data_IF_139547864776
#
_entry.id   IF_139547864776
#
_cell.length_a   1.000
_cell.length_b   1.000
_cell.length_c   1.000
_cell.angle_alpha   90.00
_cell.angle_beta   90.00
_cell.angle_gamma   90.00
#
_symmetry.space_group_name_H-M   'P 1'
#
loop_
_entity.id
_entity.type
_entity.pdbx_description
1 polymer ?
#
# COMPACT_ATOMS: atom_id res chain seq x y z
N UNK A 1 17.95 8.88 -21.95
CA UNK A 1 18.39 7.59 -20.89
C UNK A 1 18.02 7.78 -19.70
N UNK A 2 18.95 8.51 -18.99
CA UNK A 2 19.09 8.87 -17.03
C UNK A 2 17.42 8.86 -17.07
N UNK A 3 16.92 9.26 -17.43
CA UNK A 3 15.02 9.95 -17.27
C UNK A 3 14.48 8.41 -17.48
N UNK A 4 14.36 8.21 -18.50
CA UNK A 4 13.90 6.64 -18.86
C UNK A 4 14.05 5.57 -17.63
N UNK A 5 15.20 5.33 -17.19
CA UNK A 5 15.53 4.60 -16.16
C UNK A 5 14.96 4.93 -14.91
N UNK A 6 15.09 6.22 -14.33
CA UNK A 6 14.50 6.87 -13.08
C UNK A 6 12.80 7.09 -13.52
N UNK A 7 12.40 6.85 -14.14
CA UNK A 7 10.89 6.81 -14.51
C UNK A 7 10.46 5.14 -14.33
N UNK A 8 11.21 3.85 -15.16
CA UNK A 8 11.14 2.58 -14.61
C UNK A 8 11.28 2.55 -13.05
N UNK A 9 12.54 2.78 -12.83
CA UNK A 9 12.57 2.41 -11.29
C UNK A 9 11.61 3.19 -10.39
N UNK A 10 10.86 4.71 -10.64
CA UNK A 10 10.14 5.05 -9.89
C UNK A 10 8.87 4.83 -10.44
N UNK A 11 8.86 3.42 -10.68
CA UNK A 11 6.98 2.72 -11.19
C UNK A 11 6.18 3.25 -10.14
N UNK A 12 5.62 4.54 -10.64
CA UNK A 12 4.67 5.54 -9.95
C UNK A 12 4.22 4.60 -8.74
N UNK A 13 4.30 5.46 -7.93
CA UNK A 13 3.80 5.21 -6.32
C UNK A 13 2.40 4.53 -6.60
N UNK A 14 1.57 4.81 -7.19
CA UNK A 14 0.34 3.93 -7.75
C UNK A 14 0.84 2.49 -7.92
N UNK A 15 1.11 2.52 -9.28
CA UNK A 15 1.73 1.09 -9.07
C UNK A 15 2.11 0.28 -8.25
N UNK A 16 3.24 0.70 -7.83
CA UNK A 16 3.65 0.00 -6.71
C UNK A 16 2.67 -0.32 -5.11
N UNK A 17 1.84 0.41 -5.24
CA UNK A 17 0.23 0.01 -3.89
C UNK A 17 -0.47 -0.98 -4.82
N UNK A 18 -0.48 -1.23 -6.06
CA UNK A 18 -1.44 -1.54 -6.41
C UNK A 18 -1.09 -3.08 -6.37
N UNK A 19 0.10 -3.53 -6.72
CA UNK A 19 1.02 -4.70 -6.56
C UNK A 19 0.81 -5.24 -5.00
N UNK A 20 1.60 -3.63 -4.10
CA UNK A 20 0.70 -4.49 -2.57
C UNK A 20 -0.30 -4.89 -2.48
N UNK A 21 -1.51 -4.24 -2.91
CA UNK A 21 -2.56 -4.15 -2.38
C UNK A 21 -3.04 -5.90 -3.24
N UNK A 22 -2.62 -6.12 -4.30
CA UNK A 22 -3.07 -7.47 -4.87
C UNK A 22 -2.03 -8.76 -3.75
N UNK A 23 -1.12 -8.17 -3.09
CA UNK A 23 0.04 -9.24 -2.83
C UNK A 23 -0.76 -9.59 -1.45
N UNK A 24 -1.07 -8.70 -0.53
CA UNK A 24 -1.37 -8.55 0.84
C UNK A 24 -2.65 -8.43 0.69
N UNK A 25 -3.43 -7.92 0.57
CA UNK A 25 -5.07 -7.27 1.06
C UNK A 25 -6.24 -8.49 -0.02
N UNK A 26 -6.00 -8.47 -0.99
CA UNK A 26 -6.93 -8.86 -1.82
C UNK A 26 -7.29 -9.82 -1.26
N UNK A 27 -6.85 -11.01 -0.78
CA UNK A 27 -7.00 -12.64 -0.49
C UNK A 27 -7.32 -12.14 1.03
N UNK A 28 -7.28 -11.31 1.81
CA UNK A 28 -7.65 -11.38 3.21
C UNK A 28 -8.94 -10.78 3.85
N UNK A 29 -9.35 -11.48 5.05
CA UNK A 29 -10.67 -11.63 5.06
C UNK A 29 -10.50 -10.57 6.71
N UNK A 30 -9.90 -9.86 6.55
CA UNK A 30 -9.84 -8.32 7.50
C UNK A 30 -8.45 -7.54 7.39
N UNK A 31 -8.10 -6.86 8.15
CA UNK A 31 -6.71 -6.42 8.76
C UNK A 31 -5.78 -6.91 9.33
N UNK A 32 -6.81 -7.72 10.84
CA UNK A 32 -5.64 -8.64 11.31
C UNK A 32 -5.08 -9.36 10.54
N UNK A 33 -5.28 -10.44 9.47
CA UNK A 33 -5.20 -11.03 8.57
C UNK A 33 -4.28 -10.52 7.30
N UNK A 34 -4.18 -9.32 7.20
CA UNK A 34 -3.20 -8.39 6.45
C UNK A 34 -1.91 -7.99 7.44
N UNK A 35 -1.89 -7.91 8.93
CA UNK A 35 -1.03 -7.41 9.32
C UNK A 35 -0.01 -8.95 9.96
N UNK A 36 -1.03 -9.67 9.72
CA UNK A 36 -0.35 -11.13 10.19
C UNK A 36 0.67 -11.50 8.70
N UNK A 37 0.21 -11.59 7.70
CA UNK A 37 1.01 -12.02 6.34
C UNK A 37 2.16 -10.62 6.32
N UNK A 38 2.19 -9.34 6.89
CA UNK A 38 2.70 -8.42 6.79
C UNK A 38 4.04 -8.89 7.67
N UNK A 39 3.66 -9.56 8.92
CA UNK A 39 4.19 -9.89 10.17
C UNK A 39 5.28 -11.60 9.49
N UNK A 40 4.76 -11.92 9.25
CA UNK A 40 5.20 -13.20 8.33
C UNK A 40 6.81 -12.88 7.01
N UNK A 41 6.15 -12.39 6.22
CA UNK A 41 7.19 -11.64 5.02
C UNK A 41 8.23 -10.53 5.75
N UNK A 42 8.26 -10.05 6.71
CA UNK A 42 8.90 -9.02 7.44
C UNK A 42 9.82 -9.97 7.99
N UNK A 43 9.35 -11.32 8.19
CA UNK A 43 10.19 -11.84 8.49
C UNK A 43 11.62 -12.60 8.06
N UNK A 44 11.48 -12.12 6.77
CA UNK A 44 12.46 -12.56 5.85
C UNK A 44 13.37 -11.31 5.50
N UNK A 45 13.19 -10.35 5.82
CA UNK A 45 13.43 -8.84 5.40
C UNK A 45 12.41 -8.01 5.05
N UNK A 46 13.06 -6.74 5.45
CA UNK A 46 12.83 -5.32 5.49
C UNK A 46 12.04 -4.08 4.42
N UNK A 47 13.26 -4.82 3.47
CA UNK A 47 13.92 -3.88 2.14
C UNK A 47 12.36 -3.34 1.36
N UNK A 48 11.74 -4.61 0.58
CA UNK A 48 10.29 -4.66 0.13
C UNK A 48 9.67 -3.75 0.94
N UNK A 49 8.97 -3.64 2.20
CA UNK A 49 8.70 -3.17 2.70
C UNK A 49 8.59 -1.82 3.06
N UNK A 50 9.96 -0.97 3.15
CA UNK A 50 9.91 -0.35 3.37
C UNK A 50 9.46 0.90 2.03
N UNK A 51 10.11 -0.30 0.96
CA UNK A 51 9.53 0.46 -0.40
C UNK A 51 8.49 0.67 -0.56
N UNK A 52 7.60 -0.34 -0.26
CA UNK A 52 5.88 -0.59 -0.21
C UNK A 52 5.11 0.90 0.88
N UNK A 53 5.95 1.21 1.76
CA UNK A 53 5.62 1.90 2.95
C UNK A 53 5.92 3.53 2.07
N UNK A 54 6.63 3.74 1.36
CA UNK A 54 7.77 4.86 0.68
C UNK A 54 6.19 5.25 -0.08
N UNK A 55 5.89 4.07 -0.75
CA UNK A 55 4.73 4.07 -1.94
C UNK A 55 3.57 4.71 -1.57
N UNK A 56 3.01 3.76 0.30
CA UNK A 56 1.55 4.28 0.25
C UNK A 56 1.97 5.86 1.01
N UNK A 57 2.46 5.87 1.60
CA UNK A 57 2.84 7.49 2.09
C UNK A 57 2.47 8.23 0.43
N UNK A 58 3.46 8.26 -0.85
CA UNK A 58 3.43 9.07 -1.73
C UNK A 58 2.04 9.31 -2.01
N UNK A 59 1.54 7.68 -2.19
CA UNK A 59 0.14 8.14 -3.13
C UNK A 59 -1.27 8.72 -2.13
N UNK A 60 -0.88 8.11 -0.69
CA UNK A 60 -1.96 9.31 0.15
C UNK A 60 -1.58 10.85 0.09
N UNK A 61 -0.60 11.36 -0.18
CA UNK A 61 0.03 12.65 -0.04
C UNK A 61 0.17 13.58 -1.69
N UNK A 62 0.28 12.82 -2.26
CA UNK A 62 -0.49 13.17 -3.85
C UNK A 62 -1.69 13.39 -4.46
N UNK A 63 -2.04 14.09 -5.54
CA UNK A 63 -3.52 15.03 -5.79
C UNK A 63 -3.78 13.89 -6.81
N UNK A 64 -4.44 13.22 -7.27
CA UNK A 64 -5.21 12.32 -8.06
C UNK A 64 -6.13 12.59 -8.50
N UNK A 65 -6.77 12.23 -10.07
CA UNK A 65 -8.22 12.61 -10.62
C UNK A 65 -9.08 12.26 -10.15
N UNK A 66 -10.10 12.19 -9.54
CA UNK A 66 -10.94 12.22 -8.99
C UNK A 66 -11.49 10.68 -9.48
N UNK A 67 -11.56 9.89 -8.26
CA UNK A 67 -12.08 8.24 -8.04
C UNK A 67 -11.24 7.17 -8.21
N UNK A 68 -10.26 7.57 -8.08
CA UNK A 68 -8.47 7.45 -8.89
C UNK A 68 -8.16 6.29 -7.48
N UNK A 69 -8.37 6.87 -5.97
CA UNK A 69 -8.18 6.05 -4.78
C UNK A 69 -9.27 5.11 -4.29
N UNK A 70 -10.25 5.63 -4.57
CA UNK A 70 -11.95 4.66 -4.59
C UNK A 70 -11.43 3.43 -5.55
N UNK A 71 -11.09 3.68 -6.59
CA UNK A 71 -11.11 2.31 -7.98
C UNK A 71 -9.69 1.56 -7.19
N UNK A 72 -8.78 2.36 -6.37
CA UNK A 72 -7.53 1.13 -6.13
C UNK A 72 -8.15 0.47 -4.93
N UNK A 73 -8.50 0.90 -4.31
CA UNK A 73 -8.99 0.12 -3.14
C UNK A 73 -10.16 -0.73 -3.55
N UNK A 74 -11.06 -0.34 -4.13
CA UNK A 74 -12.54 -1.35 -4.30
C UNK A 74 -11.86 -2.25 -6.20
N UNK A 75 -11.26 -1.72 -6.15
CA UNK A 75 -10.83 -2.88 -7.49
C UNK A 75 -9.80 -4.06 -6.90
N UNK A 76 -8.59 -3.38 -6.95
CA UNK A 76 -7.18 -3.60 -6.74
C UNK A 76 -6.97 -4.55 -5.36
N UNK A 77 -8.06 -4.01 -4.58
CA UNK A 77 -7.66 -4.74 -2.83
C UNK A 77 -9.05 -5.52 -2.98
N UNK A 78 -10.00 -5.47 -4.00
CA UNK A 78 -11.33 -6.07 -3.72
C UNK A 78 -12.04 -5.36 -2.06
N UNK A 79 -11.48 -4.47 -1.65
CA UNK A 79 -11.94 -3.94 -0.26
C UNK A 79 -13.25 -3.03 -0.26
N UNK A 80 -14.22 -3.80 0.63
CA UNK A 80 -15.54 -2.42 1.22
C UNK A 80 -15.83 -1.53 1.89
N UNK A 81 -15.68 -0.59 1.64
CA UNK A 81 -15.28 0.26 2.68
C UNK A 81 -16.62 1.38 3.28
N UNK A 82 -16.58 1.97 4.36
CA UNK A 82 -18.14 2.19 5.27
C UNK A 82 -18.17 3.53 4.45
N UNK A 83 -17.05 4.39 3.75
CA UNK A 83 -16.96 5.08 3.10
C UNK A 83 -15.99 5.02 1.78
N UNK A 84 -16.89 4.52 0.66
CA UNK A 84 -16.11 4.46 -0.61
C UNK A 84 -15.80 5.19 -1.55
N UNK A 85 -15.66 6.68 -0.88
CA UNK A 85 -15.62 7.85 -1.32
C UNK A 85 -13.40 7.73 -1.64
N UNK A 86 -13.23 8.59 -2.46
CA UNK A 86 -11.36 8.92 -2.07
C UNK A 86 -11.09 9.00 -1.18
N UNK A 87 -11.61 10.04 0.01
CA UNK A 87 -10.77 10.41 1.21
C UNK A 87 -11.17 8.79 1.82
N UNK A 88 -12.10 8.43 1.62
CA UNK A 88 -12.30 6.93 3.19
C UNK A 88 -11.38 5.69 2.39
N UNK A 89 -11.27 5.95 0.90
CA UNK A 89 -9.91 5.09 0.28
C UNK A 89 -8.33 5.37 0.75
N UNK A 90 -8.52 7.10 0.88
CA UNK A 90 -7.18 7.55 1.51
C UNK A 90 -6.69 6.80 3.24
N UNK A 91 -8.02 7.34 3.74
CA UNK A 91 -7.74 7.05 4.99
C UNK A 91 -7.55 5.64 5.24
N UNK A 92 -8.21 4.18 4.25
CA UNK A 92 -7.50 3.20 4.52
C UNK A 92 -6.20 2.74 4.24
N UNK A 93 -6.03 3.45 2.74
CA UNK A 93 -4.30 3.48 2.84
C UNK A 93 -3.30 3.74 3.09
N UNK A 94 -3.77 5.30 4.41
CA UNK A 94 -3.09 5.53 5.36
C UNK A 94 -3.01 4.62 7.05
N UNK A 95 -4.18 3.80 6.95
CA UNK A 95 -4.09 3.22 7.91
C UNK A 95 -3.09 1.70 7.61
N UNK A 96 -2.85 1.18 6.43
CA UNK A 96 -2.36 0.23 5.70
C UNK A 96 -0.64 1.03 5.87
N UNK A 97 -0.63 2.08 6.11
CA UNK A 97 0.67 2.63 6.38
C UNK A 97 1.55 2.83 7.38
N UNK A 98 0.46 2.59 8.34
CA UNK A 98 1.14 3.09 9.71
C UNK A 98 1.33 1.58 10.68
N UNK A 99 -0.22 0.43 10.20
CA UNK A 99 0.69 -0.60 9.91
C UNK A 99 1.65 -1.35 9.66
N UNK A 100 2.34 -0.90 8.29
CA UNK A 100 3.12 -1.56 7.69
C UNK A 100 4.60 -0.97 8.70
N UNK A 101 4.34 0.66 8.86
CA UNK A 101 5.33 1.32 9.59
C UNK A 101 5.77 0.62 11.02
N UNK A 102 4.65 -0.14 11.92
CA UNK A 102 4.57 -0.91 13.02
C UNK A 102 5.32 -2.00 12.69
N UNK A 103 5.03 -3.36 11.80
CA UNK A 103 5.44 -4.18 11.39
C UNK A 103 7.02 -4.04 11.26
N UNK A 104 7.39 -3.31 10.38
CA UNK A 104 8.71 -2.81 10.22
C UNK A 104 9.44 -2.53 11.44
N UNK A 105 9.19 -1.84 12.39
CA UNK A 105 9.64 -1.41 13.41
C UNK A 105 10.04 -2.29 14.41
N UNK A 106 8.97 -3.29 14.33
CA UNK A 106 8.99 -4.94 14.88
C UNK A 106 9.96 -5.41 14.54
N UNK A 107 9.92 -5.42 13.24
CA UNK A 107 10.85 -6.46 12.83
C UNK A 107 12.36 -6.27 12.76
N UNK A 108 12.58 -4.90 12.92
CA UNK A 108 13.49 -4.29 13.06
C UNK A 108 14.70 -4.20 14.84
N UNK A 109 13.42 -4.47 15.31
CA UNK A 109 13.99 -4.27 16.98
C UNK A 109 15.05 -5.43 17.30
#
# INVERSE_FOLDING_TARGET
>A
MRARVEARNALSSLDRVREFLGSHVLDADGLDEVRADLRRTAHFGTVRHRGDLAALEAVVAEQHPPGTLARLVGWEANWVLDDPSDAGAARFLGELAQMLREVIDGAER
#
